data_IF_479655519314
#
_entry.id   IF_479655519314
#
_cell.length_a   1.000
_cell.length_b   1.000
_cell.length_c   1.000
_cell.angle_alpha   90.00
_cell.angle_beta   90.00
_cell.angle_gamma   90.00
#
_symmetry.space_group_name_H-M   'P 1'
#
loop_
_entity.id
_entity.type
_entity.pdbx_description
1 polymer ?
#
# COMPACT_ATOMS: atom_id res chain seq x y z
N UNK A 1 -4.22 1.14 -9.28
CA UNK A 1 -4.81 0.33 -9.87
C UNK A 1 -5.33 0.76 -11.36
N UNK A 2 -4.61 1.06 -12.46
CA UNK A 2 -5.44 2.03 -13.33
C UNK A 2 -4.41 1.21 -14.82
N UNK A 3 -4.38 -0.22 -15.09
CA UNK A 3 -3.27 -0.76 -16.16
C UNK A 3 -3.54 -0.54 -17.39
N UNK A 4 -4.92 -0.04 -18.41
CA UNK A 4 -5.00 0.44 -19.37
C UNK A 4 -5.54 1.57 -19.45
N UNK A 5 -4.89 2.51 -20.48
CA UNK A 5 -5.30 4.10 -20.66
C UNK A 5 -5.61 3.65 -22.27
N UNK A 6 -6.10 4.91 -22.80
CA UNK A 6 -6.72 5.07 -23.77
C UNK A 6 -5.47 6.15 -24.74
N UNK A 7 -5.58 6.50 -26.00
CA UNK A 7 -4.75 7.28 -26.59
C UNK A 7 -5.02 9.02 -26.31
N UNK A 8 -6.08 9.15 -25.21
CA UNK A 8 -6.08 10.10 -24.87
C UNK A 8 -5.25 10.29 -23.70
N UNK A 9 -5.30 9.31 -22.77
CA UNK A 9 -4.60 9.54 -21.30
C UNK A 9 -5.78 9.02 -20.87
N UNK A 10 -7.32 8.80 -20.94
CA UNK A 10 -7.97 8.56 -20.32
C UNK A 10 -8.03 6.59 -20.03
N UNK A 11 -8.19 6.89 -18.37
CA UNK A 11 -8.00 5.12 -17.96
C UNK A 11 -9.59 4.61 -18.34
N UNK A 12 -9.04 3.52 -18.91
CA UNK A 12 -9.89 2.46 -19.24
C UNK A 12 -10.22 1.43 -17.91
N UNK A 13 -11.58 1.04 -17.17
CA UNK A 13 -11.61 0.75 -15.65
C UNK A 13 -11.70 -0.40 -16.34
N UNK A 14 -11.00 -2.23 -15.94
CA UNK A 14 -10.88 -3.09 -15.76
C UNK A 14 -11.95 -3.68 -14.50
N UNK A 15 -11.72 -5.13 -14.37
CA UNK A 15 -12.24 -5.81 -13.01
C UNK A 15 -10.92 -6.12 -12.06
N UNK A 16 -9.67 -5.19 -12.20
CA UNK A 16 -9.27 -5.42 -11.50
C UNK A 16 -9.25 -3.98 -10.50
N UNK A 17 -9.65 -2.65 -11.46
CA UNK A 17 -10.01 -1.35 -10.70
C UNK A 17 -11.15 -1.65 -9.45
N UNK A 18 -12.17 -2.38 -10.15
CA UNK A 18 -13.42 -3.03 -9.14
C UNK A 18 -12.79 -3.73 -7.81
N UNK A 19 -12.06 -4.31 -8.04
CA UNK A 19 -11.30 -5.16 -7.02
C UNK A 19 -10.53 -4.34 -6.00
N UNK A 20 -9.68 -3.04 -6.86
CA UNK A 20 -9.57 -1.74 -6.04
C UNK A 20 -10.55 -1.14 -4.80
N UNK A 21 -10.95 -0.90 -6.16
CA UNK A 21 -12.36 0.39 -5.39
C UNK A 21 -13.08 -0.85 -3.82
N UNK A 22 -13.28 -2.02 -4.11
CA UNK A 22 -13.61 -3.22 -2.73
C UNK A 22 -12.36 -3.02 -1.45
N UNK A 23 -11.77 -3.07 -2.13
CA UNK A 23 -10.34 -2.95 -1.11
C UNK A 23 -10.17 -1.56 -0.63
N UNK A 24 -10.15 -0.38 -1.02
CA UNK A 24 -10.02 0.59 -0.74
C UNK A 24 -11.47 0.33 0.42
N UNK A 25 -12.75 0.16 0.28
CA UNK A 25 -13.66 0.20 1.34
C UNK A 25 -13.62 -0.37 2.57
N UNK A 26 -12.75 -1.69 2.43
CA UNK A 26 -12.26 -2.69 3.45
C UNK A 26 -11.07 -1.36 4.24
N UNK A 27 -10.10 -1.19 3.85
CA UNK A 27 -9.06 -0.48 4.02
C UNK A 27 -9.35 0.48 4.89
N UNK A 28 -9.91 1.62 4.43
CA UNK A 28 -10.85 2.95 5.13
C UNK A 28 -11.11 2.53 6.43
N UNK A 29 -12.21 1.47 6.63
CA UNK A 29 -13.14 1.28 7.37
C UNK A 29 -12.59 0.28 8.71
N UNK A 30 -11.57 -0.84 8.19
CA UNK A 30 -10.83 -1.15 9.46
C UNK A 30 -10.04 -0.83 10.58
N UNK A 31 -10.14 -0.62 11.37
CA UNK A 31 -9.80 -0.21 12.90
C UNK A 31 -9.78 1.29 12.69
N UNK A 32 -10.84 1.49 12.16
CA UNK A 32 -11.53 3.15 12.66
C UNK A 32 -11.27 4.21 13.40
N UNK A 33 -10.11 3.69 14.46
CA UNK A 33 -9.60 4.25 16.07
C UNK A 33 -8.78 4.19 15.98
N UNK A 34 -7.90 3.63 15.30
CA UNK A 34 -6.97 2.97 15.93
C UNK A 34 -5.86 3.84 14.64
N UNK A 35 -5.95 4.68 13.64
CA UNK A 35 -5.24 5.29 12.60
C UNK A 35 -4.77 6.21 13.27
N UNK A 36 -3.82 7.30 13.97
CA UNK A 36 -3.19 8.41 13.79
C UNK A 36 -2.79 9.01 12.59
N UNK A 37 -2.08 7.57 11.69
CA UNK A 37 -1.14 8.57 10.61
C UNK A 37 -1.43 7.87 9.58
N UNK A 38 -1.35 8.75 8.34
CA UNK A 38 -2.12 8.48 7.32
C UNK A 38 -1.94 7.13 6.33
N UNK A 39 -0.87 6.06 6.85
CA UNK A 39 -0.30 5.19 5.90
C UNK A 39 0.15 3.87 6.92
N UNK A 40 -0.79 2.67 6.62
CA UNK A 40 -0.58 1.58 7.71
C UNK A 40 0.48 0.88 6.95
N UNK A 41 1.86 1.08 7.45
CA UNK A 41 3.01 0.46 7.00
C UNK A 41 3.39 -0.87 7.79
N UNK A 42 2.44 -1.26 8.79
CA UNK A 42 2.40 -2.76 8.99
C UNK A 42 1.67 -3.78 8.71
N UNK A 43 1.02 -3.82 7.66
CA UNK A 43 0.18 -4.71 6.82
C UNK A 43 1.27 -5.79 6.18
N UNK A 44 2.41 -5.46 5.72
CA UNK A 44 2.88 -6.52 5.25
C UNK A 44 3.96 -7.01 6.23
N UNK A 45 4.39 -8.41 5.65
CA UNK A 45 5.53 -8.95 5.68
C UNK A 45 6.33 -8.17 7.08
N UNK A 46 6.99 -8.87 8.23
CA UNK A 46 8.12 -8.33 9.13
C UNK A 46 9.54 -8.23 8.11
N UNK A 47 9.64 -7.15 7.97
CA UNK A 47 11.24 -6.93 7.00
C UNK A 47 12.45 -7.35 8.27
N UNK A 48 13.48 -8.06 7.81
CA UNK A 48 13.96 -8.26 8.68
C UNK A 48 15.49 -6.99 9.06
N UNK A 49 15.15 -6.30 9.99
CA UNK A 49 16.06 -5.24 10.71
C UNK A 49 17.17 -5.66 10.90
N UNK A 50 18.37 -5.08 9.99
CA UNK A 50 19.85 -5.42 11.05
C UNK A 50 20.33 -4.83 12.42
N UNK A 51 20.32 -5.71 13.53
CA UNK A 51 20.34 -5.47 14.24
C UNK A 51 21.81 -5.22 14.92
N UNK A 52 22.94 -5.49 14.12
CA UNK A 52 23.99 -5.23 14.35
C UNK A 52 24.62 -4.23 13.37
N UNK A 53 25.03 -3.26 14.17
CA UNK A 53 25.69 -1.76 13.56
C UNK A 53 27.31 -2.61 13.25
N UNK A 54 27.65 -1.79 11.92
CA UNK A 54 29.41 -1.92 11.61
C UNK A 54 29.67 -1.47 12.70
N UNK A 55 31.01 -2.52 12.73
CA UNK A 55 31.96 -2.03 13.89
C UNK A 55 32.58 -1.65 13.12
N UNK A 56 33.10 -0.21 13.37
CA UNK A 56 33.51 1.18 12.81
C UNK A 56 35.25 0.66 13.60
N UNK A 57 36.26 -0.39 12.66
CA UNK A 57 37.67 -0.39 12.53
C UNK A 57 38.33 0.94 12.73
N UNK A 58 38.48 1.65 13.83
CA UNK A 58 39.60 2.33 13.72
C UNK A 58 41.45 2.15 13.10
#
# INVERSE_FOLDING_TARGET
NQSIIDSEGHVVNTWADIVNRANLGMEVMHERNAHNFPLDLAAGEAAPVAVAAPAING
#
